data_IF_152318103028
#
_entry.id   IF_152318103028
#
_cell.length_a   1.000
_cell.length_b   1.000
_cell.length_c   1.000
_cell.angle_alpha   90.00
_cell.angle_beta   90.00
_cell.angle_gamma   90.00
#
_symmetry.space_group_name_H-M   'P 1'
#
loop_
_entity.id
_entity.type
_entity.pdbx_description
1 polymer ?
#
# COMPACT_ATOMS: atom_id res chain seq x y z
N UNK A 1 -26.42 -31.37 15.31
CA UNK A 1 -26.55 -29.92 15.67
C UNK A 1 -25.08 -29.47 14.62
N UNK A 2 -25.62 -29.10 13.70
CA UNK A 2 -24.38 -28.42 12.84
C UNK A 2 -24.32 -26.55 13.35
N UNK A 3 -22.91 -26.75 14.56
CA UNK A 3 -22.86 -25.60 14.71
C UNK A 3 -22.05 -24.83 14.01
N UNK A 4 -23.03 -23.67 13.08
CA UNK A 4 -22.15 -22.97 11.70
C UNK A 4 -20.87 -22.78 11.50
N UNK A 5 -20.39 -23.42 10.44
CA UNK A 5 -19.06 -23.16 9.94
C UNK A 5 -19.08 -21.60 9.57
N UNK A 6 -18.93 -20.67 10.06
CA UNK A 6 -18.78 -19.21 9.75
C UNK A 6 -17.37 -19.49 8.88
N UNK A 7 -17.96 -19.30 7.15
CA UNK A 7 -17.35 -19.25 6.21
C UNK A 7 -16.21 -18.18 6.23
N UNK A 8 -14.79 -18.05 6.52
CA UNK A 8 -13.71 -17.61 7.08
C UNK A 8 -13.63 -16.64 5.76
N UNK A 9 -14.11 -15.20 5.41
CA UNK A 9 -14.34 -14.29 4.60
C UNK A 9 -13.08 -14.39 4.11
N UNK A 10 -12.78 -14.29 3.12
CA UNK A 10 -10.78 -13.92 2.13
C UNK A 10 -10.67 -12.63 2.09
N UNK A 11 -9.35 -12.55 3.28
CA UNK A 11 -9.33 -11.33 3.69
C UNK A 11 -9.16 -10.84 2.47
N UNK A 12 -9.13 -9.04 2.79
CA UNK A 12 -8.89 -8.05 1.72
C UNK A 12 -7.28 -7.88 2.06
N UNK A 13 -6.72 -7.40 0.51
CA UNK A 13 -5.01 -6.65 0.81
C UNK A 13 -5.53 -5.55 -0.57
N UNK A 14 -5.52 -4.38 0.53
CA UNK A 14 -5.82 -2.93 -0.29
C UNK A 14 -4.75 -2.55 -1.17
N UNK A 15 -4.27 -1.89 -2.20
CA UNK A 15 -2.88 -1.33 -3.37
C UNK A 15 -3.51 0.03 -3.45
N UNK A 16 -3.18 0.97 -2.67
CA UNK A 16 -3.38 2.33 -2.69
C UNK A 16 -2.47 2.87 -4.27
N UNK A 17 -3.12 3.07 -5.31
CA UNK A 17 -2.86 3.72 -6.25
C UNK A 17 -2.97 5.21 -6.48
N UNK A 18 -2.21 6.23 -6.39
CA UNK A 18 -2.28 7.52 -6.93
C UNK A 18 -1.97 7.54 -8.22
N UNK A 19 -3.12 8.58 -9.31
CA UNK A 19 -3.04 8.70 -10.95
C UNK A 19 -1.80 9.79 -10.76
N UNK A 20 -1.28 9.80 -12.23
CA UNK A 20 -0.46 10.53 -12.80
C UNK A 20 -0.74 11.92 -13.15
N UNK A 21 -2.36 12.10 -13.07
CA UNK A 21 -2.93 12.98 -13.89
C UNK A 21 -3.40 14.27 -12.71
N UNK A 22 -2.89 14.29 -11.75
CA UNK A 22 -3.56 15.21 -10.47
C UNK A 22 -2.08 16.74 -11.18
N UNK A 23 -2.16 17.31 -11.84
CA UNK A 23 -1.73 18.56 -12.03
C UNK A 23 -1.30 19.48 -10.90
N UNK A 24 -0.99 18.90 -9.74
CA UNK A 24 -0.19 19.44 -8.60
C UNK A 24 1.14 19.46 -8.61
N UNK A 25 1.68 20.10 -9.52
CA UNK A 25 3.63 20.46 -10.01
C UNK A 25 3.54 22.04 -9.49
N UNK A 26 3.05 21.74 -8.20
CA UNK A 26 4.05 23.20 -7.03
C UNK A 26 5.77 22.66 -6.75
N UNK A 27 5.94 23.29 -7.76
CA UNK A 27 7.93 22.31 -7.56
C UNK A 27 8.43 20.91 -8.12
N UNK A 28 8.02 21.04 -8.87
CA UNK A 28 8.15 19.84 -9.66
C UNK A 28 8.45 18.23 -9.09
N UNK A 29 8.19 17.99 -7.73
CA UNK A 29 8.55 17.02 -6.42
C UNK A 29 7.02 16.27 -7.04
N UNK A 30 6.09 16.23 -7.43
CA UNK A 30 4.93 15.37 -6.89
C UNK A 30 4.91 14.10 -8.11
N UNK A 31 5.81 14.28 -9.16
CA UNK A 31 5.24 12.91 -10.23
C UNK A 31 6.50 11.93 -9.24
N UNK A 32 6.87 11.29 -8.64
CA UNK A 32 7.56 10.98 -7.68
C UNK A 32 6.99 9.71 -7.04
N UNK A 33 5.76 9.95 -6.39
CA UNK A 33 5.06 9.53 -5.40
C UNK A 33 3.76 8.75 -6.62
N UNK A 34 4.40 8.39 -7.40
CA UNK A 34 2.94 7.71 -7.86
C UNK A 34 3.81 6.13 -8.55
N UNK A 35 2.81 5.02 -8.67
CA UNK A 35 3.30 3.89 -9.33
C UNK A 35 2.98 3.82 -11.08
N UNK A 36 3.28 3.49 -12.06
CA UNK A 36 3.17 3.40 -13.19
C UNK A 36 1.83 2.43 -13.23
N UNK A 37 0.49 2.68 -14.46
CA UNK A 37 -0.11 1.93 -14.18
C UNK A 37 0.56 0.52 -14.54
N UNK A 38 1.37 0.52 -15.23
CA UNK A 38 2.28 -0.52 -15.67
C UNK A 38 2.77 -1.67 -14.91
N UNK A 39 3.54 -0.85 -13.62
CA UNK A 39 3.87 -1.59 -12.91
C UNK A 39 2.74 -2.00 -11.73
N UNK A 40 1.53 -1.27 -11.40
CA UNK A 40 0.87 -1.71 -10.35
C UNK A 40 -0.06 -2.59 -10.95
N UNK A 41 -0.40 -2.75 -12.22
CA UNK A 41 -1.18 -3.77 -13.15
C UNK A 41 -0.15 -5.38 -12.56
N UNK A 42 1.27 -5.38 -13.41
CA UNK A 42 2.66 -6.44 -12.71
C UNK A 42 2.36 -6.92 -10.94
N UNK A 43 2.16 -5.70 -10.13
CA UNK A 43 2.33 -5.75 -8.81
C UNK A 43 0.91 -6.74 -8.55
N UNK A 44 0.35 -6.26 -8.63
CA UNK A 44 -1.51 -7.28 -8.66
C UNK A 44 -0.96 -8.80 -8.82
N UNK A 45 -0.64 -8.60 -9.94
CA UNK A 45 -0.78 -9.99 -10.59
C UNK A 45 0.61 -11.21 -9.77
N UNK A 46 1.57 -10.12 -9.29
CA UNK A 46 2.43 -10.91 -8.70
C UNK A 46 2.31 -10.89 -7.01
N UNK A 47 1.18 -10.08 -6.27
CA UNK A 47 0.38 -10.46 -5.03
C UNK A 47 -0.57 -11.51 -5.02
N UNK A 48 -1.24 -11.40 -6.32
CA UNK A 48 -2.49 -12.66 -6.42
C UNK A 48 -1.87 -13.81 -6.59
N UNK A 49 -0.69 -13.90 -7.07
CA UNK A 49 -0.11 -15.10 -7.27
C UNK A 49 0.63 -15.81 -6.36
N UNK A 50 1.57 -14.91 -5.22
CA UNK A 50 1.81 -15.16 -4.07
C UNK A 50 0.95 -15.15 -2.77
N UNK A 51 0.03 -14.71 -2.71
CA UNK A 51 -1.01 -14.47 -1.48
C UNK A 51 -2.34 -14.97 -1.86
N UNK A 52 -2.23 -16.46 -2.75
CA UNK A 52 -3.84 -16.71 -3.50
C UNK A 52 -5.04 -16.81 -2.15
N UNK A 53 -4.68 -16.66 -0.44
CA UNK A 53 -5.85 -16.47 0.14
C UNK A 53 -6.23 -15.41 0.72
N UNK A 54 -5.48 -13.97 -0.25
CA UNK A 54 -5.72 -12.98 -0.39
C UNK A 54 -6.85 -12.27 -1.49
N UNK A 55 -8.01 -11.94 -1.45
CA UNK A 55 -8.24 -10.57 -1.80
C UNK A 55 -7.88 -9.16 -2.50
N UNK A 56 -7.07 -9.35 -3.63
CA UNK A 56 -5.74 -8.42 -4.11
C UNK A 56 -6.98 -7.31 -4.66
N UNK A 57 -7.60 -5.77 -4.33
CA UNK A 57 -8.05 -5.03 -4.71
C UNK A 57 -7.56 -3.67 -4.43
N UNK A 58 -7.66 -2.55 -5.69
CA UNK A 58 -6.96 -1.74 -6.63
C UNK A 58 -7.84 -0.38 -5.51
N UNK A 59 -7.17 0.04 -4.84
CA UNK A 59 -7.51 1.54 -4.08
C UNK A 59 -7.27 2.59 -4.79
N UNK A 60 -8.15 3.35 -6.51
CA UNK A 60 -7.20 4.10 -6.84
C UNK A 60 -8.36 5.76 -6.82
N UNK A 61 -7.51 6.66 -6.97
CA UNK A 61 -8.18 8.31 -7.09
C UNK A 61 -8.79 8.38 -8.15
N UNK A 62 -9.03 7.77 -9.16
CA UNK A 62 -9.48 8.02 -10.65
C UNK A 62 -10.62 7.63 -10.10
N UNK A 63 -11.48 6.68 -9.00
CA UNK A 63 -12.40 6.16 -9.11
C UNK A 63 -13.48 7.58 -8.44
N UNK A 64 -13.52 8.64 -9.47
CA UNK A 64 -14.91 9.70 -8.27
C UNK A 64 -15.57 8.96 -7.56
N UNK A 65 -16.69 8.18 -7.92
CA UNK A 65 -17.74 7.66 -6.99
C UNK A 65 -16.90 7.27 -5.61
N UNK A 66 -16.07 6.43 -5.71
CA UNK A 66 -15.44 6.04 -4.39
C UNK A 66 -14.66 7.33 -3.81
N UNK A 67 -13.85 8.60 -4.50
CA UNK A 67 -13.48 10.00 -4.18
C UNK A 67 -14.18 10.89 -3.20
N UNK A 68 -14.92 10.74 -3.91
CA UNK A 68 -16.46 11.47 -3.70
C UNK A 68 -17.28 11.11 -2.01
N UNK A 69 -17.28 9.82 -1.82
CA UNK A 69 -18.29 8.80 -0.66
C UNK A 69 -16.83 8.86 0.62
N UNK A 70 -16.80 9.80 1.37
CA UNK A 70 -15.88 9.08 2.58
C UNK A 70 -16.34 8.52 3.26
N UNK A 71 -17.48 7.93 3.48
CA UNK A 71 -18.18 7.11 3.90
C UNK A 71 -17.73 5.39 3.26
N UNK A 72 -17.43 5.68 2.00
CA UNK A 72 -17.17 4.51 1.07
C UNK A 72 -14.93 4.14 1.32
N UNK A 73 -14.56 5.36 1.52
CA UNK A 73 -13.42 5.20 1.74
C UNK A 73 -12.80 4.51 2.87
N UNK A 74 -13.93 5.05 4.31
CA UNK A 74 -13.49 4.19 5.76
C UNK A 74 -14.05 2.96 5.33
N UNK A 75 -14.94 2.31 4.58
CA UNK A 75 -15.62 1.20 4.49
C UNK A 75 -14.37 0.45 3.67
N UNK A 76 -13.65 0.95 2.67
CA UNK A 76 -12.31 -0.17 2.01
C UNK A 76 -11.52 -0.16 3.29
N UNK A 77 -10.89 1.07 4.01
CA UNK A 77 -10.09 0.79 4.96
C UNK A 77 -10.46 -0.38 6.01
N UNK A 78 -11.69 -0.37 6.28
CA UNK A 78 -11.83 -0.64 7.48
C UNK A 78 -11.98 -1.89 7.46
N UNK A 79 -12.44 -3.16 6.10
CA UNK A 79 -12.52 -4.15 5.63
C UNK A 79 -11.38 -4.85 5.44
N UNK A 80 -9.95 -3.85 5.11
CA UNK A 80 -8.90 -4.13 4.40
C UNK A 80 -7.74 -4.87 5.78
N UNK A 81 -7.61 -6.14 5.56
CA UNK A 81 -6.39 -6.46 6.37
C UNK A 81 -4.90 -6.26 5.87
N UNK A 82 -4.46 -6.02 4.91
CA UNK A 82 -3.38 -5.74 4.90
C UNK A 82 -3.54 -4.29 3.66
N UNK A 83 -3.06 -3.12 3.96
CA UNK A 83 -2.64 -1.88 3.30
C UNK A 83 -1.27 -1.82 2.63
N UNK A 84 -1.47 -1.07 1.28
CA UNK A 84 0.35 -1.16 0.70
C UNK A 84 0.07 -0.02 -0.37
N UNK A 85 0.87 1.16 0.43
CA UNK A 85 0.72 2.32 -0.49
C UNK A 85 1.86 2.90 -0.83
N UNK A 86 2.56 4.09 -1.60
CA UNK A 86 3.54 4.70 -1.53
C UNK A 86 3.34 5.60 -0.28
N UNK A 87 4.54 6.03 0.20
CA UNK A 87 4.55 7.26 1.12
C UNK A 87 3.70 8.69 0.67
N UNK A 88 2.73 8.74 1.28
CA UNK A 88 2.14 9.99 0.81
C UNK A 88 0.56 9.87 2.07
N UNK A 89 -0.36 11.51 1.48
CA UNK A 89 -1.40 11.64 2.31
C UNK A 89 -2.41 10.64 2.66
N UNK A 90 -2.67 10.15 1.46
CA UNK A 90 -3.39 8.84 1.09
C UNK A 90 -3.30 7.35 2.28
N UNK A 91 -2.05 7.26 2.86
CA UNK A 91 -1.68 6.36 3.66
C UNK A 91 -2.67 7.04 5.17
N UNK A 92 -3.35 8.37 4.89
CA UNK A 92 -3.71 8.16 6.54
C UNK A 92 -4.26 7.88 6.63
N UNK A 93 -5.38 7.28 6.14
CA UNK A 93 -6.41 6.28 5.56
C UNK A 93 -6.31 4.95 6.55
N UNK A 94 -5.26 4.82 7.06
CA UNK A 94 -5.01 3.34 8.27
C UNK A 94 -5.88 3.72 9.24
N UNK A 95 -6.11 4.86 9.96
CA UNK A 95 -6.94 5.24 10.77
C UNK A 95 -8.32 4.16 10.70
N UNK A 96 -8.62 4.02 9.57
CA UNK A 96 -9.87 2.92 9.57
C UNK A 96 -9.92 1.61 9.88
N UNK A 97 -8.70 1.28 9.43
CA UNK A 97 -8.52 -0.30 9.74
C UNK A 97 -8.09 -0.62 11.20
N UNK A 98 -9.05 -2.12 10.87
CA UNK A 98 -8.70 -2.40 12.27
C UNK A 98 -7.62 -2.87 12.85
N UNK A 99 -7.66 -2.74 14.24
CA UNK A 99 -6.32 -3.03 15.31
C UNK A 99 -5.83 -3.91 14.81
N UNK A 100 -4.39 -4.05 14.75
CA UNK A 100 -3.98 -5.51 14.17
C UNK A 100 -4.00 -5.91 12.61
N UNK A 101 -4.12 -4.88 12.03
CA UNK A 101 -3.98 -5.11 10.42
C UNK A 101 -2.38 -5.12 10.38
N UNK A 102 -2.02 -5.21 8.91
CA UNK A 102 -0.74 -4.78 8.39
C UNK A 102 -1.02 -3.47 7.66
N UNK A 103 0.46 -2.51 7.22
CA UNK A 103 0.80 -1.54 6.10
C UNK A 103 2.07 -1.68 5.75
N UNK A 104 1.92 -1.56 4.59
CA UNK A 104 3.30 -2.15 3.92
C UNK A 104 3.50 -0.05 3.16
N UNK A 105 4.37 0.00 3.91
CA UNK A 105 4.99 1.55 2.72
C UNK A 105 5.98 1.44 2.00
N UNK A 106 5.38 2.24 1.30
CA UNK A 106 6.53 2.24 0.03
C UNK A 106 7.39 3.28 -0.26
N UNK A 107 8.59 3.70 0.04
CA UNK A 107 9.08 4.80 0.68
C UNK A 107 10.16 5.06 -0.54
N UNK A 108 10.13 5.65 -1.57
CA UNK A 108 11.00 5.73 -2.90
C UNK A 108 12.26 6.73 -2.28
N UNK A 109 12.74 7.09 -1.34
CA UNK A 109 13.42 8.08 -0.88
C UNK A 109 14.32 7.85 0.07
N UNK A 110 15.52 6.35 -0.03
CA UNK A 110 16.71 5.66 0.74
C UNK A 110 16.92 7.14 1.93
N UNK A 111 16.99 8.09 1.63
CA UNK A 111 17.94 9.56 2.03
C UNK A 111 17.35 10.43 2.48
N UNK A 112 15.57 9.92 2.87
CA UNK A 112 14.85 11.40 3.24
C UNK A 112 14.75 10.78 4.60
N UNK A 113 15.28 11.74 5.38
CA UNK A 113 14.91 11.27 6.60
C UNK A 113 13.11 11.25 7.40
N UNK A 114 12.85 11.95 6.60
CA UNK A 114 10.84 11.14 6.70
C UNK A 114 10.17 9.68 6.69
N UNK A 115 11.32 9.45 5.52
CA UNK A 115 10.83 7.74 5.41
C UNK A 115 12.23 6.97 6.14
N UNK A 116 12.51 7.19 6.99
CA UNK A 116 13.53 6.59 7.88
C UNK A 116 12.70 5.48 8.94
N UNK A 117 12.84 4.37 8.63
CA UNK A 117 12.64 3.43 9.81
C UNK A 117 12.00 3.45 11.16
N UNK A 118 11.13 3.68 11.23
CA UNK A 118 10.66 4.59 12.83
C UNK A 118 10.39 5.71 12.92
N UNK A 119 10.73 6.52 11.60
CA UNK A 119 10.94 8.03 12.34
C UNK A 119 9.58 8.57 11.49
N UNK A 120 9.16 8.08 10.87
CA UNK A 120 7.87 8.55 9.27
C UNK A 120 6.54 9.03 9.84
N UNK A 121 5.62 9.62 9.86
CA UNK A 121 4.84 9.56 10.04
C UNK A 121 3.87 8.31 10.02
N UNK A 122 3.69 7.49 9.40
CA UNK A 122 3.01 6.75 9.17
C UNK A 122 3.27 5.55 9.92
N UNK A 123 4.77 5.21 10.12
CA UNK A 123 4.99 4.45 11.17
C UNK A 123 4.98 4.79 12.66
N UNK A 124 4.94 6.10 13.02
CA UNK A 124 4.22 6.96 13.91
C UNK A 124 3.07 6.22 14.25
N UNK A 125 1.65 6.16 13.42
CA UNK A 125 0.43 6.58 13.73
C UNK A 125 0.37 4.80 13.01
N UNK A 126 0.81 3.93 12.40
CA UNK A 126 0.63 2.79 12.52
C UNK A 126 0.97 2.15 14.25
N UNK A 127 1.78 2.60 14.92
CA UNK A 127 2.31 2.32 16.09
C UNK A 127 1.07 2.73 17.33
N UNK A 128 0.79 4.20 17.10
CA UNK A 128 -0.49 4.01 17.84
C UNK A 128 -1.73 3.28 17.86
N UNK A 129 -2.05 3.13 16.65
CA UNK A 129 -3.40 2.49 16.61
C UNK A 129 -2.98 0.61 16.39
N UNK A 130 -1.57 -0.18 16.79
CA UNK A 130 -1.73 -0.96 16.93
C UNK A 130 -1.21 -1.88 15.57
N UNK A 131 -1.00 -1.23 14.37
CA UNK A 131 -0.75 -1.81 13.32
C UNK A 131 0.85 -2.52 12.96
N UNK A 132 0.74 -3.79 12.24
CA UNK A 132 1.98 -4.31 11.97
C UNK A 132 1.88 -3.29 10.64
N UNK A 133 3.61 -2.67 10.53
CA UNK A 133 4.46 -1.81 9.83
C UNK A 133 5.71 -2.21 8.80
N UNK A 134 5.52 -2.09 7.54
CA UNK A 134 7.06 -2.70 6.98
C UNK A 134 7.15 -1.28 6.44
N UNK A 135 8.09 -0.61 6.21
CA UNK A 135 8.39 0.06 5.05
C UNK A 135 9.80 -0.43 4.21
N UNK A 136 9.46 -0.10 2.49
CA UNK A 136 9.92 -0.84 1.81
C UNK A 136 11.09 0.38 0.89
N UNK A 137 12.16 0.23 1.15
CA UNK A 137 13.21 1.19 0.42
C UNK A 137 13.00 -0.19 -0.75
N UNK A 138 13.12 0.38 -2.20
CA UNK A 138 14.22 -0.22 -3.44
C UNK A 138 15.09 0.24 -3.12
N UNK A 139 16.25 -1.01 -3.74
CA UNK A 139 17.63 -0.50 -3.92
C UNK A 139 17.67 0.93 -5.01
N UNK A 140 19.17 1.37 -4.48
CA UNK A 140 19.09 2.69 -5.08
C UNK A 140 19.33 2.35 -6.75
N UNK A 141 19.91 1.08 -7.35
CA UNK A 141 20.48 0.67 -8.45
C UNK A 141 18.77 0.94 -9.03
N UNK A 142 18.04 1.05 -8.50
CA UNK A 142 16.04 0.22 -9.18
C UNK A 142 15.91 1.63 -9.16
N UNK A 143 16.09 2.91 -9.07
CA UNK A 143 15.88 4.07 -8.76
C UNK A 143 16.44 5.04 -10.28
N UNK A 144 16.00 4.87 -11.02
CA UNK A 144 16.10 5.98 -12.13
C UNK A 144 15.11 6.76 -12.05
N UNK A 145 15.65 7.70 -11.29
CA UNK A 145 14.93 9.30 -11.26
C UNK A 145 14.67 9.60 -12.53
N UNK A 146 13.98 9.77 -13.77
CA UNK A 146 13.67 10.13 -14.78
C UNK A 146 12.16 11.63 -13.94
N UNK A 147 13.04 13.10 -14.18
CA UNK A 147 12.26 13.86 -13.73
C UNK A 147 10.68 13.61 -14.72
N UNK A 148 9.24 13.61 -13.89
CA UNK A 148 8.20 12.89 -14.93
C UNK A 148 7.96 11.63 -14.64
N UNK A 149 9.10 10.66 -14.60
CA UNK A 149 8.34 8.96 -15.04
C UNK A 149 8.24 8.41 -13.99
N UNK A 150 6.94 7.54 -14.08
CA UNK A 150 6.56 7.10 -12.78
C UNK A 150 7.85 5.53 -12.99
N UNK A 151 8.35 5.33 -11.68
CA UNK A 151 9.14 4.50 -11.55
C UNK A 151 8.99 3.16 -11.71
N UNK A 152 9.43 2.46 -12.42
CA UNK A 152 9.55 0.74 -12.74
C UNK A 152 10.37 0.29 -11.57
N UNK A 153 9.81 -0.65 -10.79
CA UNK A 153 10.98 -1.25 -9.97
C UNK A 153 10.30 -2.83 -10.46
N UNK A 154 11.05 -3.79 -9.70
CA UNK A 154 10.92 -5.04 -9.67
C UNK A 154 9.80 -5.71 -9.06
N UNK A 155 8.78 -5.44 -9.51
CA UNK A 155 7.14 -6.38 -8.79
C UNK A 155 7.84 -7.27 -7.82
N UNK A 156 8.10 -8.60 -8.67
CA UNK A 156 7.95 -9.79 -8.05
C UNK A 156 9.19 -9.43 -7.01
N UNK A 157 10.21 -8.80 -7.06
CA UNK A 157 10.89 -8.62 -5.73
C UNK A 157 10.14 -8.01 -4.00
N UNK A 158 9.15 -6.95 -4.51
CA UNK A 158 8.25 -6.02 -3.70
C UNK A 158 7.40 -7.13 -3.34
N UNK A 159 7.48 -7.89 -4.12
CA UNK A 159 5.72 -8.72 -4.22
C UNK A 159 6.33 -9.94 -2.79
N UNK A 160 7.86 -10.48 -2.83
CA UNK A 160 8.14 -11.39 -2.03
C UNK A 160 8.83 -10.77 -0.56
N UNK A 161 9.07 -9.03 -0.78
CA UNK A 161 9.00 -8.87 0.69
C UNK A 161 7.79 -8.58 1.36
N UNK A 162 6.64 -8.35 0.75
CA UNK A 162 5.42 -8.20 1.15
C UNK A 162 4.91 -9.71 2.07
N UNK A 163 5.42 -10.59 0.84
CA UNK A 163 4.87 -12.16 1.00
C UNK A 163 5.93 -12.78 2.72
N UNK A 164 7.11 -12.44 2.68
CA UNK A 164 7.93 -12.57 4.05
C UNK A 164 7.51 -12.00 5.29
N UNK A 165 7.53 -10.51 5.10
CA UNK A 165 6.70 -9.82 6.43
C UNK A 165 5.10 -10.45 6.67
N UNK A 166 4.36 -10.57 6.26
CA UNK A 166 3.26 -11.45 6.24
C UNK A 166 3.25 -12.50 7.03
N UNK A 167 4.31 -13.45 6.74
CA UNK A 167 4.42 -14.66 7.10
C UNK A 167 5.06 -14.15 8.87
N UNK A 168 6.42 -13.55 8.81
CA UNK A 168 6.67 -12.90 10.08
C UNK A 168 5.64 -12.37 11.41
N UNK A 169 5.03 -12.21 10.96
CA UNK A 169 3.53 -11.66 11.37
C UNK A 169 2.00 -12.54 11.93
N UNK A 170 2.60 -14.01 11.13
CA UNK A 170 1.19 -15.17 11.16
C UNK A 170 0.21 -14.57 10.43
N UNK A 171 0.37 -13.30 9.11
CA UNK A 171 -0.77 -13.63 8.54
C UNK A 171 -0.66 -14.43 7.06
N UNK A 172 -0.13 -15.38 7.02
CA UNK A 172 -0.03 -16.45 5.82
C UNK A 172 -1.59 -17.32 5.76
#
# INVERSE_FOLDING_TARGET
>A
TDAGRRTKSTPTLLLLKRSSDTKHTRNGHDSVRQWSDNFANRLVLSLERMLPNYNVVRFSDRNSTMMACHACQMRAFHSAKVVIGMHGAGLSNILYMNPGSAVVEFAPYANDARCLPGGGPFSRLAAVISHHYMMHHPPTEEYKWTAGRTSEFNDTRFATHIRNFLASIDFL
#
